data_IF_522632251607
#
_entry.id   IF_522632251607
#
_cell.length_a   1.000
_cell.length_b   1.000
_cell.length_c   1.000
_cell.angle_alpha   90.00
_cell.angle_beta   90.00
_cell.angle_gamma   90.00
#
_symmetry.space_group_name_H-M   'P 1'
#
loop_
_entity.id
_entity.type
_entity.pdbx_description
1 polymer ?
#
# COMPACT_ATOMS: atom_id res chain seq x y z
N UNK A 1 16.82 27.62 8.55
CA UNK A 1 15.72 26.06 8.88
C UNK A 1 14.74 25.96 7.80
N UNK A 2 15.12 25.48 6.88
CA UNK A 2 14.12 25.12 5.66
C UNK A 2 14.67 23.32 5.27
N UNK A 3 13.92 22.76 5.33
CA UNK A 3 13.70 21.64 5.79
C UNK A 3 14.11 20.52 4.49
N UNK A 4 15.08 19.60 4.22
CA UNK A 4 15.74 18.51 3.26
C UNK A 4 14.27 18.26 2.47
N UNK A 5 14.71 18.57 1.29
CA UNK A 5 13.54 18.03 0.25
C UNK A 5 14.04 16.97 -0.49
N UNK A 6 13.65 15.75 0.00
CA UNK A 6 13.67 14.53 -0.13
C UNK A 6 12.95 14.61 -1.18
N UNK A 7 13.58 14.53 -2.13
CA UNK A 7 13.00 14.59 -3.82
C UNK A 7 12.76 12.88 -3.78
N UNK A 8 11.29 12.25 -2.92
CA UNK A 8 11.11 10.74 -2.83
C UNK A 8 9.89 10.96 -4.12
N UNK A 9 10.47 10.16 -5.11
CA UNK A 9 9.43 9.90 -6.12
C UNK A 9 8.88 8.28 -5.55
N UNK A 10 6.93 9.16 -5.15
CA UNK A 10 5.99 8.44 -4.54
C UNK A 10 5.09 7.95 -5.39
N UNK A 11 5.65 6.50 -5.78
CA UNK A 11 4.43 5.44 -6.78
C UNK A 11 3.99 4.75 -5.92
N UNK A 12 3.09 4.22 -6.76
CA UNK A 12 1.83 3.21 -6.46
C UNK A 12 2.42 1.74 -6.23
N UNK A 13 2.59 1.12 -5.04
CA UNK A 13 3.15 -0.03 -4.52
C UNK A 13 2.13 -1.65 -4.83
N UNK A 14 1.15 -1.24 -4.25
CA UNK A 14 0.31 -2.31 -4.05
C UNK A 14 -0.74 -1.73 -5.55
N UNK A 15 -0.68 -2.90 -6.43
CA UNK A 15 -1.58 -3.23 -7.39
C UNK A 15 -2.85 -3.98 -7.43
N UNK A 16 -3.81 -3.90 -7.46
CA UNK A 16 -5.45 -4.96 -7.27
C UNK A 16 -5.37 -4.94 -5.59
N UNK A 17 -5.71 -6.72 -5.62
CA UNK A 17 -6.24 -6.71 -4.09
C UNK A 17 -5.24 -7.91 -3.98
N UNK A 18 -4.74 -8.02 -2.46
CA UNK A 18 -3.74 -9.25 -1.92
C UNK A 18 -4.43 -9.55 -0.58
N UNK A 19 -4.50 -11.24 -0.55
CA UNK A 19 -4.78 -11.56 0.74
C UNK A 19 -3.43 -12.79 1.37
N UNK A 20 -3.41 -12.15 2.55
CA UNK A 20 -2.52 -13.33 3.22
C UNK A 20 -3.24 -14.13 4.40
N UNK A 21 -2.73 -14.82 4.97
CA UNK A 21 -3.15 -15.48 6.17
C UNK A 21 -2.31 -15.25 7.27
N UNK A 22 -2.81 -14.43 8.72
CA UNK A 22 -1.69 -14.22 9.63
C UNK A 22 -1.84 -15.62 10.26
N UNK A 23 -0.14 -16.00 9.94
CA UNK A 23 0.24 -17.60 10.90
C UNK A 23 0.50 -16.92 11.85
N UNK A 24 -0.07 -17.92 13.20
CA UNK A 24 0.14 -18.03 14.69
C UNK A 24 -1.15 -16.91 15.22
N UNK A 25 -2.15 -16.62 14.24
CA UNK A 25 -3.10 -15.85 15.19
C UNK A 25 -4.27 -16.84 15.22
N UNK A 26 -4.72 -17.26 16.04
CA UNK A 26 -6.10 -17.77 16.60
C UNK A 26 -7.52 -17.02 16.65
N UNK A 27 -8.74 -16.52 16.57
CA UNK A 27 -9.21 -17.85 14.98
C UNK A 27 -8.51 -17.38 13.72
N UNK A 28 -8.84 -18.38 12.89
CA UNK A 28 -8.08 -17.87 11.62
C UNK A 28 -8.15 -16.28 10.85
N UNK A 29 -7.09 -15.69 10.86
CA UNK A 29 -7.13 -14.41 10.69
C UNK A 29 -6.58 -14.09 9.37
N UNK A 30 -7.10 -13.43 8.00
CA UNK A 30 -7.17 -13.06 7.02
C UNK A 30 -6.26 -11.38 6.81
N UNK A 31 -5.55 -10.96 6.35
CA UNK A 31 -5.24 -10.00 5.91
C UNK A 31 -5.59 -9.47 4.38
N UNK A 32 -6.34 -8.41 3.80
CA UNK A 32 -6.33 -7.95 3.28
C UNK A 32 -5.61 -6.29 3.13
N UNK A 33 -5.08 -6.43 1.67
CA UNK A 33 -4.26 -5.06 1.25
C UNK A 33 -4.37 -4.48 -0.26
N UNK A 34 -5.35 -3.28 -0.40
CA UNK A 34 -6.02 -2.59 -1.14
C UNK A 34 -5.20 -2.08 -2.07
N UNK A 35 -5.35 -2.20 -2.66
CA UNK A 35 -4.84 -0.55 -4.09
C UNK A 35 -4.89 0.31 -3.83
N UNK A 36 -4.62 1.47 -3.58
CA UNK A 36 -4.76 2.98 -3.19
C UNK A 36 -5.36 3.40 -4.61
N UNK A 37 -6.87 4.45 -3.76
CA UNK A 37 -7.48 4.89 -5.58
C UNK A 37 -6.82 6.26 -5.50
N UNK A 38 -6.13 6.84 -4.64
CA UNK A 38 -5.87 8.48 -5.03
C UNK A 38 -4.70 8.49 -5.58
N UNK A 39 -3.64 7.10 -6.42
CA UNK A 39 -2.63 6.98 -7.07
C UNK A 39 -2.90 8.03 -8.45
N UNK A 40 -1.92 8.73 -8.56
CA UNK A 40 -1.90 9.47 -9.74
C UNK A 40 -1.46 8.81 -11.55
N UNK A 41 -1.33 8.01 -10.77
CA UNK A 41 -0.97 6.53 -11.91
C UNK A 41 -2.07 6.49 -12.92
N UNK A 42 -3.51 6.51 -12.39
CA UNK A 42 -4.51 5.93 -12.79
C UNK A 42 -5.36 6.97 -13.99
N UNK A 43 -4.82 7.66 -13.91
CA UNK A 43 -5.26 8.81 -15.23
C UNK A 43 -4.76 8.52 -16.28
N UNK A 44 -6.14 7.91 -17.15
CA UNK A 44 -6.27 8.21 -18.49
C UNK A 44 -7.17 9.11 -18.38
#
# INVERSE_FOLDING_TARGET
MTGCYVLVFRSQTTKGIWMARCAGIEPCTIVMDLEGTDGRERGE
#
